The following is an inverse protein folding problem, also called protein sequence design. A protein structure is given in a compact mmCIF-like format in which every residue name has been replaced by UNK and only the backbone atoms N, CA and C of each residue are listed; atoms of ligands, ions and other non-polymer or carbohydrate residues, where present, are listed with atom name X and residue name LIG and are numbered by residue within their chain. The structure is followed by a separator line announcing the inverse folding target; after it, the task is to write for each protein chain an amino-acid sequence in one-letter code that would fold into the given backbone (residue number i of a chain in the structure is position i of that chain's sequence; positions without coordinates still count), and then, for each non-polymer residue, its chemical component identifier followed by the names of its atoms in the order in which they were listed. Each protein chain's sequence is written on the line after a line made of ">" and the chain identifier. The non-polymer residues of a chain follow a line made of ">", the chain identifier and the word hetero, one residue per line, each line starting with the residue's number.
data_IF_025944679318
#
_entry.id   IF_025944679318
#
_cell.length_a   1.000
_cell.length_b   1.000
_cell.length_c   1.000
_cell.angle_alpha   90.00
_cell.angle_beta   90.00
_cell.angle_gamma   90.00
#
_symmetry.space_group_name_H-M   'P 1'
#
loop_
_entity.id
_entity.type
_entity.pdbx_description
1 polymer ?
#
# COMPACT_ATOMS: atom_id res chain seq x y z
N UNK A 1 -6.68 -0.60 -14.42
CA UNK A 1 -6.39 0.04 -15.69
C UNK A 1 -6.67 1.39 -16.23
N UNK A 2 -7.76 2.04 -16.23
CA UNK A 2 -7.93 3.33 -16.35
C UNK A 2 -6.20 4.27 -16.18
N UNK A 3 -5.92 4.05 -15.05
CA UNK A 3 -5.16 4.59 -14.50
C UNK A 3 -3.62 4.68 -15.57
N UNK A 4 -3.34 3.76 -15.93
CA UNK A 4 -2.52 3.10 -16.80
C UNK A 4 -2.21 3.53 -17.74
N UNK A 5 -3.61 3.87 -18.78
CA UNK A 5 -3.76 4.54 -19.73
C UNK A 5 -3.36 5.74 -19.57
N UNK A 6 -3.99 6.56 -18.65
CA UNK A 6 -3.33 7.72 -18.24
C UNK A 6 -2.19 8.36 -18.53
N UNK A 7 -1.51 7.19 -17.59
CA UNK A 7 0.31 7.61 -17.61
C UNK A 7 0.86 7.63 -19.11
N UNK A 8 0.27 6.11 -19.85
CA UNK A 8 0.95 5.90 -20.93
C UNK A 8 0.52 7.37 -21.62
N UNK A 9 -0.47 7.84 -21.67
CA UNK A 9 -1.04 9.24 -22.31
C UNK A 9 -0.32 10.35 -21.99
N UNK A 10 0.44 10.76 -21.31
CA UNK A 10 1.41 11.77 -20.92
C UNK A 10 2.66 11.25 -21.52
N UNK A 11 2.96 10.29 -21.87
CA UNK A 11 3.91 9.90 -23.29
C UNK A 11 5.75 10.37 -22.46
N UNK A 12 5.33 10.25 -20.87
CA UNK A 12 6.88 10.55 -20.09
C UNK A 12 7.26 9.17 -19.48
N UNK A 13 6.60 8.19 -19.59
CA UNK A 13 6.91 6.69 -19.27
C UNK A 13 6.71 5.79 -20.10
N UNK A 14 7.37 4.70 -20.06
CA UNK A 14 7.63 3.24 -20.92
C UNK A 14 7.02 2.43 -20.19
N UNK A 15 6.05 2.04 -20.48
CA UNK A 15 5.34 0.95 -19.11
C UNK A 15 5.78 -0.48 -19.92
N UNK A 16 6.97 -0.76 -19.61
CA UNK A 16 6.74 -2.61 -20.04
C UNK A 16 6.03 -3.94 -18.96
N UNK A 17 5.19 -4.40 -19.28
CA UNK A 17 4.94 -5.53 -18.51
C UNK A 17 5.63 -6.43 -19.16
N UNK A 18 5.80 -7.75 -18.28
CA UNK A 18 6.36 -9.29 -18.24
C UNK A 18 5.32 -10.11 -18.37
N UNK A 19 4.71 -10.38 -19.15
CA UNK A 19 3.68 -11.77 -18.71
C UNK A 19 4.60 -13.05 -18.32
N UNK A 20 4.35 -13.56 -17.37
CA UNK A 20 4.79 -15.04 -16.80
C UNK A 20 4.13 -15.79 -17.67
N UNK A 21 4.51 -16.37 -18.45
CA UNK A 21 3.52 -17.66 -19.12
C UNK A 21 3.69 -19.19 -19.17
N UNK A 22 5.00 -19.29 -18.62
CA UNK A 22 5.22 -20.32 -17.93
C UNK A 22 4.72 -21.26 -16.04
N UNK A 23 3.80 -20.90 -15.40
CA UNK A 23 3.64 -20.92 -14.23
C UNK A 23 2.34 -21.41 -13.63
N UNK A 24 1.12 -20.82 -14.61
CA UNK A 24 -0.44 -21.04 -14.01
C UNK A 24 -0.86 -21.64 -15.23
N UNK A 25 -0.62 -22.59 -16.16
CA UNK A 25 -1.55 -23.48 -16.92
C UNK A 25 -2.09 -22.28 -17.85
N UNK A 26 -1.85 -21.74 -18.65
CA UNK A 26 -2.77 -20.53 -19.40
C UNK A 26 -3.41 -19.57 -18.26
N UNK A 27 -2.89 -19.09 -17.33
CA UNK A 27 -3.31 -18.05 -16.78
C UNK A 27 -2.19 -17.02 -17.34
N UNK A 28 -2.68 -15.79 -17.95
CA UNK A 28 -1.75 -14.43 -18.10
C UNK A 28 -1.98 -13.80 -16.77
N UNK A 29 -0.67 -13.85 -16.12
CA UNK A 29 -0.62 -13.46 -14.91
C UNK A 29 0.60 -12.31 -15.00
N UNK A 30 0.01 -11.01 -14.51
CA UNK A 30 0.91 -9.90 -14.29
C UNK A 30 2.07 -9.61 -13.39
N UNK A 31 3.30 -9.74 -13.59
CA UNK A 31 3.94 -10.18 -12.55
C UNK A 31 4.77 -9.31 -12.11
N UNK A 32 4.16 -7.96 -12.69
CA UNK A 32 4.95 -6.33 -12.39
C UNK A 32 4.99 -5.38 -13.46
N UNK A 33 5.29 -4.06 -13.02
CA UNK A 33 5.23 -3.15 -13.63
C UNK A 33 6.27 -2.17 -13.39
N UNK A 34 7.26 -2.45 -14.68
CA UNK A 34 8.52 -1.14 -14.77
C UNK A 34 8.08 0.30 -15.38
N UNK A 35 8.24 1.19 -14.56
CA UNK A 35 8.15 2.06 -15.22
C UNK A 35 9.32 3.05 -15.34
N UNK A 36 9.96 2.85 -17.00
CA UNK A 36 11.14 3.56 -17.33
C UNK A 36 10.63 5.06 -17.29
N UNK A 37 11.94 5.52 -17.30
CA UNK A 37 11.37 7.26 -17.73
C UNK A 37 12.24 7.06 -18.92
N UNK A 38 12.01 8.68 -19.62
CA UNK A 38 12.31 8.27 -21.54
C UNK A 38 14.01 7.96 -21.12
N UNK A 39 15.17 8.48 -20.35
CA UNK A 39 16.59 8.32 -19.86
C UNK A 39 16.96 6.47 -20.00
N UNK A 40 15.34 5.60 -20.06
CA UNK A 40 16.12 4.53 -19.70
C UNK A 40 16.45 4.05 -17.77
N UNK A 41 16.18 5.21 -16.89
CA UNK A 41 17.01 4.64 -15.59
C UNK A 41 14.95 4.05 -15.29
N UNK A 42 15.06 2.87 -14.28
CA UNK A 42 14.18 2.99 -13.77
C UNK A 42 14.07 3.32 -12.39
N UNK A 43 12.98 4.51 -12.03
CA UNK A 43 12.56 4.33 -10.76
C UNK A 43 12.05 4.10 -10.17
N UNK A 44 12.07 3.37 -9.16
CA UNK A 44 11.41 2.85 -8.05
C UNK A 44 11.56 4.26 -6.86
N UNK A 45 10.15 4.72 -6.67
CA UNK A 45 10.20 5.72 -5.31
C UNK A 45 9.79 4.71 -4.13
N UNK A 46 10.79 4.89 -3.45
CA UNK A 46 10.61 4.35 -1.82
C UNK A 46 9.85 5.31 -1.34
N UNK A 47 9.50 6.61 -1.29
CA UNK A 47 8.84 6.99 -0.49
C UNK A 47 8.20 8.03 -1.61
N UNK A 48 6.84 8.53 -1.40
CA UNK A 48 6.29 9.63 -2.55
C UNK A 48 5.72 10.83 -1.30
N UNK A 49 5.47 11.75 -1.80
CA UNK A 49 5.26 13.17 -1.14
C UNK A 49 3.51 12.32 -0.70
N UNK A 50 2.98 11.65 -0.76
CA UNK A 50 1.38 11.91 -0.78
C UNK A 50 1.29 10.89 0.64
N UNK A 51 2.92 10.03 0.80
CA UNK A 51 2.95 9.16 2.04
C UNK A 51 3.07 9.68 3.26
N UNK A 52 4.15 10.65 2.64
CA UNK A 52 4.52 11.39 3.53
C UNK A 52 3.16 12.73 4.40
N UNK A 53 2.04 13.10 3.62
CA UNK A 53 1.69 13.66 3.69
C UNK A 53 0.24 12.92 4.60
N UNK A 54 -0.56 11.48 4.14
CA UNK A 54 -0.93 10.68 4.98
C UNK A 54 -0.41 10.60 6.01
N UNK A 55 1.13 10.09 6.82
CA UNK A 55 1.30 9.51 7.83
C UNK A 55 1.64 11.19 8.48
N UNK A 56 1.93 12.56 7.86
CA UNK A 56 1.34 13.38 9.09
C UNK A 56 -0.46 13.66 9.14
N UNK A 57 -1.09 13.56 8.58
CA UNK A 57 -2.79 13.08 8.79
C UNK A 57 -3.54 11.99 9.79
N UNK A 58 -2.41 10.92 9.46
CA UNK A 58 -2.41 9.62 11.11
C UNK A 58 -1.89 10.72 12.18
N UNK A 59 -0.75 11.02 11.94
CA UNK A 59 -0.01 11.81 12.95
C UNK A 59 -0.81 12.62 13.69
N UNK A 60 -1.69 13.59 13.00
CA UNK A 60 -2.38 14.68 13.47
C UNK A 60 -3.78 13.73 14.03
N UNK A 61 -4.36 12.91 13.47
CA UNK A 61 -5.69 12.17 14.02
C UNK A 61 -5.61 11.79 15.47
N UNK A 62 -3.71 10.80 15.68
CA UNK A 62 -3.43 10.41 16.43
C UNK A 62 -3.40 11.11 18.29
N UNK A 63 -2.93 12.40 17.80
CA UNK A 63 -2.85 13.73 18.47
C UNK A 63 -4.03 14.70 18.75
N UNK A 64 -5.34 14.00 17.94
CA UNK A 64 -6.39 15.09 18.77
C UNK A 64 -6.44 16.03 17.53
N UNK A 65 -5.79 16.09 16.82
CA UNK A 65 -6.34 17.48 15.82
C UNK A 65 -6.82 16.81 14.44
N UNK A 66 -7.76 16.57 14.64
CA UNK A 66 -8.95 15.90 13.59
C UNK A 66 -8.99 17.01 12.33
N UNK A 67 -9.07 17.69 12.75
CA UNK A 67 -9.39 19.28 11.66
C UNK A 67 -7.89 19.77 10.64
N UNK A 68 -7.22 19.22 10.86
CA UNK A 68 -5.87 19.33 10.35
C UNK A 68 -5.36 17.82 9.47
N UNK A 69 -6.25 16.93 10.23
CA UNK A 69 -5.98 15.42 9.29
C UNK A 69 -6.50 15.58 8.41
N UNK A 70 -7.88 16.08 8.07
CA UNK A 70 -8.73 16.29 6.97
C UNK A 70 -8.27 17.07 5.75
N UNK A 71 -7.55 18.14 6.45
CA UNK A 71 -7.20 19.45 5.61
C UNK A 71 -5.56 18.44 5.05
N UNK A 72 -5.20 17.81 5.42
CA UNK A 72 -4.21 16.95 4.76
C UNK A 72 -4.85 15.71 3.82
N UNK A 73 -5.57 15.11 4.35
CA UNK A 73 -6.67 14.25 3.34
C UNK A 73 -6.86 14.79 2.19
N UNK A 74 -7.60 16.35 2.25
CA UNK A 74 -8.16 17.07 1.25
C UNK A 74 -6.90 17.45 0.08
N UNK A 75 -5.58 17.88 0.98
CA UNK A 75 -4.43 18.05 -0.45
C UNK A 75 -3.83 16.44 -0.67
N UNK A 76 -4.27 15.30 -0.63
CA UNK A 76 -4.41 14.73 -1.01
C UNK A 76 -5.32 13.96 -2.72
N UNK A 77 -6.54 14.37 -2.09
CA UNK A 77 -7.83 13.75 -2.41
C UNK A 77 -7.68 15.30 -4.08
N UNK A 78 -7.60 16.39 -3.48
CA UNK A 78 -7.71 17.38 -5.00
C UNK A 78 -6.20 16.77 -6.03
N UNK A 79 -4.75 16.62 -5.37
CA UNK A 79 -3.66 16.21 -6.27
C UNK A 79 -4.08 14.97 -7.15
N UNK A 80 -4.93 14.50 -6.90
CA UNK A 80 -5.15 12.89 -7.25
C UNK A 80 -6.71 13.02 -7.65
N UNK A 81 -7.50 13.76 -7.61
CA UNK A 81 -8.50 13.87 -8.02
C UNK A 81 -9.11 12.72 -7.76
N UNK A 82 -9.43 12.27 -6.25
CA UNK A 82 -10.33 11.53 -5.63
C UNK A 82 -11.05 12.05 -4.72
N UNK A 83 -11.70 10.53 -4.06
CA UNK A 83 -12.95 11.44 -3.34
C UNK A 83 -12.94 10.18 -2.17
N UNK A 84 -12.70 10.77 -1.21
CA UNK A 84 -13.12 9.67 -0.11
C UNK A 84 -14.08 10.04 1.40
N UNK A 85 -14.99 9.35 2.18
CA UNK A 85 -15.73 9.80 2.58
C UNK A 85 -14.92 9.78 3.97
N UNK A 86 -14.58 11.06 4.54
CA UNK A 86 -14.13 11.45 6.21
C UNK A 86 -14.92 11.53 7.05
N UNK A 87 -15.90 10.95 7.35
CA UNK A 87 -16.79 10.56 8.30
C UNK A 87 -16.36 10.24 9.41
N UNK A 88 -15.31 9.24 8.77
CA UNK A 88 -14.20 8.31 9.78
C UNK A 88 -12.98 8.58 8.67
N UNK A 89 -12.07 9.47 9.55
CA UNK A 89 -10.70 9.62 9.50
C UNK A 89 -9.40 8.82 9.23
N UNK A 90 -9.72 7.31 10.15
CA UNK A 90 -8.71 6.27 9.79
C UNK A 90 -8.73 5.17 8.25
N UNK A 91 -10.72 4.93 8.40
CA UNK A 91 -11.01 4.87 6.96
C UNK A 91 -10.52 5.57 5.69
N UNK A 92 -10.90 6.95 6.04
CA UNK A 92 -10.78 7.53 4.79
C UNK A 92 -8.74 7.61 4.33
N UNK A 93 -8.19 7.44 5.30
CA UNK A 93 -6.68 7.50 5.06
C UNK A 93 -6.31 5.74 4.56
N UNK A 94 -6.72 5.03 4.94
CA UNK A 94 -6.56 3.71 4.71
C UNK A 94 -7.54 3.38 3.03
N UNK A 95 -8.17 4.54 2.72
CA UNK A 95 -9.28 3.91 1.13
C UNK A 95 -8.01 4.67 0.70
N UNK A 96 -7.28 6.33 0.88
CA UNK A 96 -6.68 6.58 0.15
C UNK A 96 -4.77 5.85 0.16
N UNK A 97 -4.67 5.36 0.56
CA UNK A 97 -3.19 4.70 0.97
C UNK A 97 -3.58 3.62 -0.20
N UNK A 98 -4.85 3.02 -0.11
CA UNK A 98 -5.38 1.39 -1.29
C UNK A 98 -5.21 2.20 -2.57
N UNK A 99 -5.65 3.25 -2.70
CA UNK A 99 -6.00 4.00 -4.21
C UNK A 99 -5.06 4.54 -4.50
N UNK A 100 -4.09 4.94 -3.88
CA UNK A 100 -3.03 5.68 -4.51
C UNK A 100 -1.82 4.71 -4.76
N UNK A 101 -2.28 3.57 -4.45
CA UNK A 101 -1.08 1.96 -4.54
C UNK A 101 0.35 2.14 -3.62
N UNK A 102 0.11 2.80 -2.06
CA UNK A 102 1.23 2.91 -1.39
C UNK A 102 1.27 2.36 -1.12
N UNK A 103 2.77 1.72 -0.68
CA UNK A 103 3.69 0.81 -0.04
C UNK A 103 3.21 1.27 1.17
N UNK A 104 3.09 1.80 1.92
CA UNK A 104 2.99 1.95 3.59
C UNK A 104 1.49 1.63 3.87
N UNK A 105 0.64 1.31 2.85
CA UNK A 105 -0.98 0.15 3.21
C UNK A 105 -1.24 -0.39 4.15
N UNK A 106 0.10 -1.52 3.91
CA UNK A 106 0.09 -2.80 4.55
C UNK A 106 0.47 -2.41 6.08
N UNK A 107 1.32 -1.27 6.37
CA UNK A 107 2.08 -0.88 7.72
C UNK A 107 0.81 -0.35 8.03
N UNK A 108 -0.14 0.74 7.73
CA UNK A 108 -1.01 1.78 8.07
C UNK A 108 -2.34 0.52 8.56
N UNK A 109 -2.67 -0.06 8.02
CA UNK A 109 -3.91 -0.90 8.45
C UNK A 109 -3.63 -2.20 9.37
N UNK A 110 -1.93 -2.73 9.57
CA UNK A 110 -1.41 -3.12 10.78
C UNK A 110 -1.45 -2.50 11.97
N UNK A 111 -0.62 -1.10 11.92
CA UNK A 111 -0.58 -0.26 13.20
C UNK A 111 -2.31 0.16 13.70
N UNK A 112 -3.07 0.39 13.07
CA UNK A 112 -4.37 1.08 13.00
C UNK A 112 -5.16 0.03 13.67
N UNK A 113 -5.08 -1.30 13.44
CA UNK A 113 -6.28 -2.36 13.57
C UNK A 113 -7.34 -2.99 12.69
N UNK A 114 -6.90 -2.43 11.31
CA UNK A 114 -7.99 -2.43 10.34
C UNK A 114 -8.33 -3.48 9.72
N UNK A 115 -7.49 -4.34 10.18
CA UNK A 115 -7.15 -5.88 9.27
C UNK A 115 -8.53 -6.47 9.28
N UNK A 116 -9.51 -6.52 9.86
CA UNK A 116 -11.25 -6.71 10.09
C UNK A 116 -11.45 -5.98 8.69
N UNK A 117 -11.70 -4.81 8.79
CA UNK A 117 -12.60 -3.28 7.72
C UNK A 117 -11.84 -3.72 6.63
N UNK A 118 -10.66 -3.64 6.23
CA UNK A 118 -10.29 -3.28 5.22
C UNK A 118 -9.81 -4.65 4.37
N UNK A 119 -8.84 -5.58 5.25
CA UNK A 119 -8.13 -7.51 4.60
C UNK A 119 -9.54 -8.43 4.32
N UNK A 120 -10.93 -7.94 4.67
CA UNK A 120 -11.63 -9.01 5.22
C UNK A 120 -11.40 -10.24 6.27
N UNK A 121 -10.21 -10.13 7.26
CA UNK A 121 -10.14 -11.25 8.11
C UNK A 121 -11.00 -11.20 9.32
N UNK A 122 -11.04 -12.27 9.52
CA UNK A 122 -11.98 -12.79 11.12
C UNK A 122 -10.77 -12.35 12.25
N UNK A 123 -11.23 -12.33 13.09
CA UNK A 123 -10.21 -11.99 14.13
C UNK A 123 -8.87 -13.34 14.52
N UNK A 124 -9.78 -14.39 14.33
CA UNK A 124 -8.83 -15.85 14.54
C UNK A 124 -7.66 -15.38 13.11
N UNK A 125 -7.68 -14.42 12.53
CA UNK A 125 -6.57 -14.76 11.46
C UNK A 125 -6.14 -12.93 10.80
N UNK A 126 -5.98 -12.65 12.02
CA UNK A 126 -5.21 -11.11 12.53
C UNK A 126 -3.91 -11.48 12.61
N UNK A 127 -3.28 -12.74 12.69
CA UNK A 127 -2.28 -12.79 12.63
C UNK A 127 -1.30 -13.23 11.57
N UNK A 128 -2.03 -12.72 10.50
CA UNK A 128 -2.10 -12.87 8.76
C UNK A 128 -1.23 -11.58 8.78
N UNK A 129 -1.26 -10.56 9.16
CA UNK A 129 -1.07 -9.34 8.87
C UNK A 129 0.66 -9.08 9.22
N UNK A 130 1.23 -10.11 10.40
CA UNK A 130 2.52 -10.59 10.55
C UNK A 130 2.90 -11.32 9.86
N UNK A 131 4.31 -11.12 9.00
CA UNK A 131 4.87 -12.08 8.27
C UNK A 131 5.35 -13.39 9.19
N UNK A 132 5.67 -14.56 8.97
CA UNK A 132 5.93 -15.71 9.81
C UNK A 132 7.61 -15.52 9.55
N UNK A 133 8.14 -15.75 10.61
CA UNK A 133 9.72 -15.90 10.69
C UNK A 133 10.18 -16.89 10.28
N UNK A 134 11.23 -16.75 9.10
CA UNK A 134 11.48 -17.91 8.19
C UNK A 134 12.37 -19.12 8.99
N UNK A 135 11.92 -19.93 8.31
CA UNK A 135 12.19 -21.33 8.74
C UNK A 135 13.83 -21.47 9.35
N UNK A 136 14.59 -20.57 8.27
CA UNK A 136 16.02 -20.67 8.45
C UNK A 136 17.02 -20.08 9.90
N UNK A 137 15.96 -18.79 9.47
CA UNK A 137 16.02 -17.67 11.17
C UNK A 137 15.74 -19.05 12.39
N UNK A 138 14.57 -19.28 12.49
CA UNK A 138 14.07 -20.13 13.70
C UNK A 138 15.10 -21.13 13.73
N UNK A 139 15.83 -22.16 12.74
CA UNK A 139 16.75 -22.78 13.21
C UNK A 139 18.20 -22.56 13.66
N UNK A 140 18.31 -21.51 13.31
CA UNK A 140 19.83 -20.83 13.68
C UNK A 140 19.93 -20.35 15.14
N UNK A 141 18.51 -19.97 15.63
CA UNK A 141 18.17 -19.33 16.87
C UNK A 141 17.31 -20.17 17.69
N UNK A 142 17.79 -21.41 18.47
CA UNK A 142 16.99 -22.03 19.18
C UNK A 142 15.92 -21.21 20.10
N UNK A 143 16.19 -20.04 20.73
CA UNK A 143 15.43 -19.03 21.72
C UNK A 143 14.64 -18.37 21.09
N UNK A 144 14.25 -18.50 19.86
CA UNK A 144 13.61 -17.74 18.86
C UNK A 144 12.40 -18.03 19.22
N UNK A 145 10.92 -17.38 19.66
CA UNK A 145 9.67 -17.83 19.08
C UNK A 145 8.87 -17.69 17.46
N UNK A 146 8.46 -18.60 17.40
CA UNK A 146 7.30 -17.71 15.98
C UNK A 146 6.36 -16.93 16.13
N UNK A 147 6.04 -15.86 15.44
CA UNK A 147 4.66 -15.61 15.40
C UNK A 147 3.19 -15.85 16.00
N UNK A 148 2.57 -15.50 16.33
CA UNK A 148 1.45 -16.33 17.01
C UNK A 148 0.48 -16.72 15.75
N UNK A 149 -0.16 -17.70 15.64
CA UNK A 149 -0.59 -18.51 14.47
C UNK A 149 -0.40 -19.18 13.52
N UNK A 150 1.71 -18.84 13.21
CA UNK A 150 2.35 -19.46 12.42
C UNK A 150 2.89 -21.03 13.51
#
# INVERSE_FOLDING_TARGET
>A
LPLLEEVIKRGDYHLEYSQATEYNNNAECILGYHIQTRSGEACHPCLDYKDVILTAAECLYHTGNTPKAKEYINQVCEHKNLTVDQSDVQKAIASLHYQINSPSYMNFIRRNGLGESFMGLSHDNLYQLLWPIPSSEMNLNPQMTQNPGY
#
